data_IF_769127373232
#
_entry.id   IF_769127373232
#
_cell.length_a   1.000
_cell.length_b   1.000
_cell.length_c   1.000
_cell.angle_alpha   90.00
_cell.angle_beta   90.00
_cell.angle_gamma   90.00
#
_symmetry.space_group_name_H-M   'P 1'
#
loop_
_entity.id
_entity.type
_entity.pdbx_description
1 polymer ?
#
# COMPACT_ATOMS: atom_id res chain seq x y z
N UNK A 1 10.70 10.88 -0.28
CA UNK A 1 9.00 11.13 -0.62
C UNK A 1 8.51 11.41 0.65
N UNK A 2 8.11 12.64 1.27
CA UNK A 2 7.09 12.44 2.61
C UNK A 2 5.98 11.83 2.32
N UNK A 3 6.32 11.27 3.24
CA UNK A 3 4.64 10.43 3.38
C UNK A 3 3.09 10.85 3.44
N UNK A 4 2.42 10.26 2.50
CA UNK A 4 1.34 11.09 2.69
C UNK A 4 0.35 9.85 2.51
N UNK A 5 -0.92 10.57 2.79
CA UNK A 5 -1.89 9.73 2.63
C UNK A 5 -3.22 10.31 1.42
N UNK A 6 -3.61 8.78 1.65
CA UNK A 6 -4.85 8.69 0.37
C UNK A 6 -5.67 7.73 0.71
N UNK A 7 -7.21 8.61 -0.37
CA UNK A 7 -8.52 7.78 0.10
C UNK A 7 -8.49 6.79 -1.32
N UNK A 8 -9.05 5.59 -1.21
CA UNK A 8 -9.30 5.00 -2.44
C UNK A 8 -10.69 4.33 -1.87
N UNK A 9 -12.15 4.10 -2.51
CA UNK A 9 -13.13 3.52 -1.99
C UNK A 9 -13.31 3.92 -0.35
N UNK A 10 -13.06 5.18 0.35
CA UNK A 10 -13.21 5.45 1.62
C UNK A 10 -12.35 4.75 2.32
N UNK A 11 -11.17 3.83 1.95
CA UNK A 11 -10.22 3.61 2.79
C UNK A 11 -9.28 4.49 2.76
N UNK A 12 -8.30 4.50 3.96
CA UNK A 12 -7.70 5.52 3.95
C UNK A 12 -6.34 5.05 4.41
N UNK A 13 -5.44 5.06 3.75
CA UNK A 13 -4.04 4.84 3.34
C UNK A 13 -2.58 5.95 3.69
N UNK A 14 -1.93 5.64 4.76
CA UNK A 14 -0.73 6.30 4.40
C UNK A 14 0.55 5.59 4.18
N UNK A 15 0.90 6.56 2.93
CA UNK A 15 2.45 5.76 2.45
C UNK A 15 3.21 6.69 2.59
N UNK A 16 4.79 5.52 3.00
CA UNK A 16 5.67 6.08 3.50
C UNK A 16 6.95 5.36 2.89
N UNK A 17 8.13 6.12 2.15
CA UNK A 17 9.29 5.58 1.89
C UNK A 17 10.04 5.35 3.00
N UNK A 18 10.53 3.84 3.13
CA UNK A 18 11.54 3.70 3.87
C UNK A 18 12.65 3.20 3.10
N UNK A 19 13.89 3.37 3.58
CA UNK A 19 15.25 2.36 3.18
C UNK A 19 15.85 1.60 3.85
N UNK A 20 15.67 0.19 3.15
CA UNK A 20 15.92 -0.66 3.51
C UNK A 20 17.25 -0.89 4.30
N UNK A 21 18.10 -1.49 5.13
CA UNK A 21 19.13 -1.72 5.49
C UNK A 21 20.22 -2.17 4.51
N UNK A 22 19.88 -2.97 2.85
CA UNK A 22 20.85 -2.86 1.99
C UNK A 22 20.85 -1.87 0.80
N UNK A 23 20.36 -0.47 0.74
CA UNK A 23 20.36 0.40 0.49
C UNK A 23 18.79 0.48 -1.08
N UNK A 24 18.16 -0.92 -0.32
CA UNK A 24 16.87 -0.70 -1.29
C UNK A 24 15.72 0.33 -1.04
N UNK A 25 15.42 0.84 -2.05
CA UNK A 25 13.75 1.29 -1.46
C UNK A 25 12.55 0.43 -1.42
N UNK A 26 11.68 0.45 -0.07
CA UNK A 26 10.16 0.02 -0.01
C UNK A 26 9.55 1.31 0.69
N UNK A 27 8.24 0.74 -0.14
CA UNK A 27 7.11 1.75 0.21
C UNK A 27 6.50 1.08 1.32
N UNK A 28 6.21 1.44 2.55
CA UNK A 28 5.09 1.10 3.82
C UNK A 28 4.10 1.94 3.53
N UNK A 29 2.90 0.98 3.54
CA UNK A 29 1.49 1.26 3.23
C UNK A 29 0.34 0.68 4.93
N UNK A 30 0.16 2.14 4.80
CA UNK A 30 -0.42 1.58 6.68
C UNK A 30 -1.87 2.14 6.36
N UNK A 31 -2.58 0.96 6.60
CA UNK A 31 -4.53 1.28 6.03
C UNK A 31 -4.91 1.73 7.71
N UNK A 32 -5.24 3.04 7.43
CA UNK A 32 -6.19 3.57 8.71
C UNK A 32 -6.68 3.58 9.52
N UNK A 33 -8.50 3.34 8.34
CA UNK A 33 -9.23 2.78 8.95
C UNK A 33 -9.57 1.43 8.61
N UNK A 34 -8.96 1.14 8.64
CA UNK A 34 -8.89 -0.67 8.01
C UNK A 34 -8.63 -1.84 9.63
N UNK A 35 -8.55 -2.78 9.19
CA UNK A 35 -9.22 -4.53 10.03
C UNK A 35 -7.50 -3.97 10.89
N UNK A 36 -7.61 -4.36 12.44
CA UNK A 36 -6.95 -4.54 13.62
C UNK A 36 -6.33 -2.93 13.48
N UNK A 37 -7.22 -1.98 13.98
CA UNK A 37 -7.59 -0.56 14.46
C UNK A 37 -6.87 0.16 14.07
N UNK A 38 -6.44 -0.15 12.08
CA UNK A 38 -5.68 0.70 11.78
C UNK A 38 -4.42 0.90 11.46
N UNK A 39 -4.29 -0.44 12.51
CA UNK A 39 -2.75 -0.81 12.50
C UNK A 39 -1.85 -2.01 11.29
N UNK A 40 -3.21 -2.18 10.52
CA UNK A 40 -2.53 -3.06 9.44
C UNK A 40 -1.77 -2.38 8.17
N UNK A 41 -0.72 -3.22 7.50
CA UNK A 41 -0.59 -2.78 6.41
C UNK A 41 0.39 -3.31 5.92
N UNK A 42 0.68 -3.55 4.25
CA UNK A 42 1.99 -4.08 3.53
C UNK A 42 2.76 -3.40 3.21
N UNK A 43 3.85 -3.97 2.82
CA UNK A 43 5.58 -3.11 2.48
C UNK A 43 5.74 -3.94 0.97
N UNK A 44 5.77 -2.71 -0.18
CA UNK A 44 6.13 -3.01 -1.30
C UNK A 44 7.55 -2.21 -1.33
N UNK A 45 8.42 -3.54 -1.42
CA UNK A 45 10.05 -3.48 -2.17
C UNK A 45 10.18 -3.55 -3.32
N UNK A 46 10.68 -2.77 -4.34
CA UNK A 46 11.44 -3.02 -5.16
C UNK A 46 13.00 -3.88 -4.86
N UNK A 47 13.41 -4.54 -5.25
CA UNK A 47 14.94 -4.91 -5.47
C UNK A 47 14.76 -4.77 -6.46
N UNK A 48 16.31 -3.76 -7.02
CA UNK A 48 17.04 -3.54 -7.97
C UNK A 48 17.61 -4.77 -8.11
N UNK A 49 16.88 -5.68 -8.93
CA UNK A 49 17.64 -7.18 -9.30
C UNK A 49 18.55 -6.36 -10.39
N UNK A 50 19.97 -6.86 -9.99
CA UNK A 50 21.07 -6.56 -10.10
C UNK A 50 21.51 -6.82 -11.89
N UNK A 51 21.21 -5.78 -12.56
CA UNK A 51 22.47 -5.58 -14.16
C UNK A 51 23.41 -5.11 -13.82
N UNK A 52 24.49 -5.74 -13.61
CA UNK A 52 25.55 -4.11 -13.08
C UNK A 52 26.21 -2.87 -14.29
N UNK A 53 24.95 -2.14 -14.31
CA UNK A 53 24.77 -1.18 -14.50
C UNK A 53 24.40 0.13 -13.98
N UNK A 54 25.33 1.47 -13.58
CA UNK A 54 24.55 2.02 -12.97
C UNK A 54 22.94 3.19 -13.36
N UNK A 55 22.25 2.49 -13.02
CA UNK A 55 20.91 2.73 -13.00
C UNK A 55 20.89 4.34 -12.15
N UNK A 56 20.41 5.55 -12.23
CA UNK A 56 20.38 6.45 -11.86
C UNK A 56 19.38 6.18 -10.87
N UNK A 57 19.02 6.60 -9.66
CA UNK A 57 18.36 6.43 -8.25
C UNK A 57 17.03 7.14 -8.94
N UNK A 58 16.88 7.22 -10.11
CA UNK A 58 15.33 7.38 -10.49
C UNK A 58 14.43 6.50 -10.70
N UNK A 59 15.14 5.49 -11.59
CA UNK A 59 14.53 3.76 -11.71
C UNK A 59 13.99 3.14 -11.33
N UNK A 60 14.51 3.14 -9.38
CA UNK A 60 13.93 2.51 -8.69
C UNK A 60 12.69 3.00 -7.65
N UNK A 61 12.48 4.52 -7.93
CA UNK A 61 11.33 5.66 -6.83
C UNK A 61 10.40 5.18 -7.66
N UNK A 62 9.20 4.90 -7.18
CA UNK A 62 7.74 4.15 -7.43
C UNK A 62 7.18 5.84 -7.31
N UNK A 63 6.78 6.61 -8.15
CA UNK A 63 5.84 7.35 -8.50
C UNK A 63 4.89 7.54 -7.53
N UNK A 64 4.12 8.53 -7.30
CA UNK A 64 2.89 8.67 -6.17
C UNK A 64 1.91 8.13 -7.22
N UNK A 65 1.42 7.95 -8.60
CA UNK A 65 0.78 7.27 -9.40
C UNK A 65 0.70 5.93 -8.99
N UNK A 66 1.66 5.41 -9.26
CA UNK A 66 2.17 3.85 -8.84
C UNK A 66 1.52 3.01 -7.77
N UNK A 67 2.13 4.69 -6.79
CA UNK A 67 1.64 3.62 -5.44
C UNK A 67 0.30 3.54 -5.04
N UNK A 68 -0.50 4.42 -5.67
CA UNK A 68 -1.93 4.65 -5.62
C UNK A 68 -2.42 3.39 -6.18
N UNK A 69 -2.31 3.24 -7.24
CA UNK A 69 -2.17 1.59 -8.10
C UNK A 69 -2.58 0.70 -7.67
N UNK A 70 -1.04 0.82 -6.63
CA UNK A 70 -0.75 -0.25 -5.80
C UNK A 70 -2.28 -0.99 -4.75
N UNK A 71 -2.13 0.78 -4.00
CA UNK A 71 -3.34 0.76 -2.91
C UNK A 71 -5.05 0.05 -3.49
N UNK A 72 -4.97 0.70 -4.59
CA UNK A 72 -6.38 0.04 -5.29
C UNK A 72 -6.40 -0.99 -5.69
N UNK A 73 -5.25 -1.43 -6.37
CA UNK A 73 -5.43 -2.72 -6.44
C UNK A 73 -5.30 -3.96 -5.48
N UNK A 74 -4.62 -3.65 -4.01
CA UNK A 74 -5.26 -4.22 -2.44
C UNK A 74 -6.49 -4.52 -2.20
N UNK A 75 -7.11 -3.02 -2.07
CA UNK A 75 -8.48 -2.77 -2.09
C UNK A 75 -9.42 -3.91 -2.95
N UNK A 76 -9.17 -3.48 -4.13
CA UNK A 76 -9.93 -4.53 -4.88
C UNK A 76 -9.80 -5.98 -5.13
N UNK A 77 -8.79 -6.20 -4.18
CA UNK A 77 -8.52 -7.58 -4.09
C UNK A 77 -9.06 -8.25 -2.76
N UNK A 78 -9.44 -7.43 -1.79
CA UNK A 78 -9.56 -7.90 -0.65
C UNK A 78 -11.35 -7.55 -0.79
N UNK A 79 -11.64 -6.49 -1.30
CA UNK A 79 -13.08 -6.33 -1.76
C UNK A 79 -13.69 -7.71 -2.47
N UNK A 80 -13.17 -8.31 -3.97
CA UNK A 80 -13.79 -9.36 -4.62
C UNK A 80 -14.53 -10.45 -3.87
N UNK A 81 -15.68 -10.86 -4.62
CA UNK A 81 -16.47 -12.06 -4.14
C UNK A 81 -15.36 -13.03 -3.76
N UNK A 82 -14.09 -13.15 -4.47
CA UNK A 82 -13.55 -14.38 -3.49
C UNK A 82 -12.08 -13.99 -3.11
N UNK A 83 -12.20 -12.58 -2.54
CA UNK A 83 -10.87 -11.52 -1.60
C UNK A 83 -11.06 -12.19 -0.67
N UNK A 84 -9.58 -11.88 0.12
CA UNK A 84 -8.91 -12.04 1.91
C UNK A 84 -9.83 -11.64 2.71
N UNK A 85 -10.71 -11.23 2.31
CA UNK A 85 -11.75 -10.71 3.86
C UNK A 85 -11.61 -11.64 4.61
N UNK A 86 -11.64 -12.97 4.53
CA UNK A 86 -12.49 -13.65 5.47
C UNK A 86 -10.97 -13.88 6.52
N UNK A 87 -9.83 -12.93 6.37
CA UNK A 87 -8.68 -13.11 7.13
C UNK A 87 -9.61 -11.87 8.00
N UNK A 88 -10.22 -10.92 8.19
CA UNK A 88 -10.75 -10.28 8.95
C UNK A 88 -12.47 -10.23 8.68
N UNK A 89 -13.49 -10.98 9.51
CA UNK A 89 -14.80 -11.14 9.63
C UNK A 89 -15.09 -10.53 10.21
N UNK A 90 -14.27 -9.32 11.04
CA UNK A 90 -15.45 -8.46 11.59
C UNK A 90 -15.37 -7.14 10.96
N UNK A 91 -14.34 -7.01 10.01
CA UNK A 91 -13.83 -5.63 9.14
C UNK A 91 -14.98 -5.32 7.78
N UNK A 92 -15.45 -4.18 7.94
CA UNK A 92 -16.67 -4.16 6.95
C UNK A 92 -15.81 -2.87 6.49
N UNK A 93 -16.05 -2.72 4.74
CA UNK A 93 -15.60 -2.20 4.27
C UNK A 93 -16.18 -0.50 4.94
N UNK A 94 -15.05 0.67 4.34
CA UNK A 94 -15.62 2.02 5.07
C UNK A 94 -16.49 2.43 4.30
N UNK A 95 -16.87 2.36 2.71
CA UNK A 95 -17.74 2.51 1.95
C UNK A 95 -18.89 2.27 2.43
N UNK A 96 -19.01 0.84 3.17
CA UNK A 96 -20.29 0.23 3.91
C UNK A 96 -21.03 1.17 5.06
N UNK A 97 -19.49 1.40 5.91
CA UNK A 97 -19.94 2.04 6.97
C UNK A 97 -20.30 3.19 6.91
N UNK A 98 -19.58 4.10 5.81
CA UNK A 98 -20.09 5.84 6.07
C UNK A 98 -21.94 5.77 5.36
N UNK A 99 -22.39 4.36 4.92
CA UNK A 99 -23.43 4.71 3.74
C UNK A 99 -24.74 4.23 5.10
N UNK A 100 -24.53 4.10 6.39
CA UNK A 100 -25.27 3.80 7.36
C UNK A 100 -25.72 5.16 8.15
#
# INVERSE_FOLDING_TARGET
MDPFDVAIDHELFRISERRQPGGALSCDFTWLNGPMEGTYGFTVGRSAVGTGGITPDSVGRMTRDELIAEVRGFVAGIYEPDGSSDDWPDHVAARVRDAE
#
